data_IF_314876690889
#
_entry.id   IF_314876690889
#
_cell.length_a   1.000
_cell.length_b   1.000
_cell.length_c   1.000
_cell.angle_alpha   90.00
_cell.angle_beta   90.00
_cell.angle_gamma   90.00
#
_symmetry.space_group_name_H-M   'P 1'
#
loop_
_entity.id
_entity.type
_entity.pdbx_description
1 polymer ?
#
# COMPACT_ATOMS: atom_id res chain seq x y z
N UNK A 1 11.36 4.90 3.85
CA UNK A 1 10.48 3.87 3.53
C UNK A 1 9.63 4.36 2.52
N UNK A 2 9.15 3.11 1.61
CA UNK A 2 8.67 3.50 0.42
C UNK A 2 7.32 4.72 0.32
N UNK A 3 7.21 5.89 -0.51
CA UNK A 3 6.26 6.80 -0.92
C UNK A 3 4.76 6.35 -1.29
N UNK A 4 3.64 5.44 -0.87
CA UNK A 4 2.72 5.14 -1.42
C UNK A 4 1.10 6.35 -0.46
N UNK A 5 0.62 6.39 -1.66
CA UNK A 5 -0.95 6.61 -1.76
C UNK A 5 -1.88 5.98 -1.70
N UNK A 6 -3.00 5.14 -0.85
CA UNK A 6 -4.05 4.37 -0.87
C UNK A 6 -5.26 5.39 -1.61
N UNK A 7 -5.90 4.80 -2.16
CA UNK A 7 -7.44 5.49 -2.45
C UNK A 7 -8.40 4.56 -2.55
N UNK A 8 -9.19 4.29 -2.16
CA UNK A 8 -10.72 3.87 -2.17
C UNK A 8 -11.88 4.85 -3.12
N UNK A 9 -12.37 3.82 -4.21
CA UNK A 9 -13.10 5.01 -4.60
C UNK A 9 -14.34 3.88 -4.81
N UNK A 10 -15.24 4.55 -4.31
CA UNK A 10 -16.62 3.80 -4.29
C UNK A 10 -17.52 3.91 -4.97
N UNK A 11 -18.57 3.24 -5.84
CA UNK A 11 -19.41 3.29 -6.31
C UNK A 11 -20.78 1.61 -5.98
N UNK A 12 -21.84 2.48 -6.55
CA UNK A 12 -23.00 1.70 -6.19
C UNK A 12 -22.94 0.23 -6.41
N UNK A 13 -22.70 0.01 -7.48
CA UNK A 13 -22.04 -1.52 -7.76
C UNK A 13 -21.01 -1.67 -8.48
N UNK A 14 -20.09 -3.12 -8.40
CA UNK A 14 -19.22 -2.98 -9.42
C UNK A 14 -19.33 -3.49 -10.44
N UNK A 15 -19.69 -2.36 -11.60
CA UNK A 15 -20.45 -2.68 -12.85
C UNK A 15 -19.43 -2.71 -13.57
N UNK A 16 -17.59 -2.66 -13.34
CA UNK A 16 -16.92 -3.28 -14.31
C UNK A 16 -16.97 -5.08 -14.76
N UNK A 17 -17.16 -5.68 -13.65
CA UNK A 17 -17.78 -6.84 -13.85
C UNK A 17 -19.16 -7.31 -14.83
N UNK A 18 -19.88 -6.49 -14.72
CA UNK A 18 -20.72 -6.66 -15.75
C UNK A 18 -20.45 -6.04 -17.18
N UNK A 19 -19.46 -5.39 -17.47
CA UNK A 19 -18.62 -5.25 -18.69
C UNK A 19 -17.07 -6.37 -18.77
N UNK A 20 -17.32 -7.53 -18.19
CA UNK A 20 -16.56 -8.48 -17.96
C UNK A 20 -15.16 -8.37 -17.65
N UNK A 21 -14.95 -7.07 -16.86
CA UNK A 21 -13.40 -6.42 -16.34
C UNK A 21 -13.43 -7.71 -14.84
N UNK A 22 -12.32 -7.67 -14.99
CA UNK A 22 -11.53 -8.14 -13.25
C UNK A 22 -11.97 -6.86 -12.64
N UNK A 23 -11.59 -5.80 -12.47
CA UNK A 23 -11.15 -4.31 -12.13
C UNK A 23 -9.86 -4.80 -11.25
N UNK A 24 -9.15 -5.05 -11.51
CA UNK A 24 -7.48 -5.60 -11.24
C UNK A 24 -6.99 -4.25 -12.65
N UNK A 25 -5.96 -3.52 -12.47
CA UNK A 25 -5.13 -2.51 -13.81
C UNK A 25 -4.15 -2.47 -13.20
N UNK A 26 -3.50 -2.64 -14.00
CA UNK A 26 -1.72 -2.37 -13.61
C UNK A 26 -0.95 -1.58 -15.30
N UNK A 27 -0.52 -0.23 -14.78
CA UNK A 27 -0.46 0.82 -16.12
C UNK A 27 0.89 1.66 -15.50
N UNK A 28 1.27 2.15 -16.37
CA UNK A 28 2.13 3.74 -16.47
C UNK A 28 1.53 4.50 -16.52
N UNK A 29 -0.04 5.55 -15.87
CA UNK A 29 0.02 6.30 -16.07
C UNK A 29 0.07 7.41 -15.11
N UNK A 30 -0.26 8.92 -14.77
CA UNK A 30 0.03 9.54 -14.30
C UNK A 30 0.06 9.65 -13.10
N UNK A 31 -0.73 9.29 -12.16
CA UNK A 31 -1.48 8.95 -11.06
C UNK A 31 -1.22 7.65 -10.91
N UNK A 32 -1.99 6.93 -11.26
CA UNK A 32 -2.09 5.87 -10.72
C UNK A 32 -1.84 4.13 -11.30
N UNK A 33 -0.69 3.54 -10.63
CA UNK A 33 -0.06 2.63 -11.01
C UNK A 33 -0.52 1.13 -10.92
N UNK A 34 -1.32 1.30 -10.10
CA UNK A 34 -2.34 -0.21 -9.66
C UNK A 34 -3.64 -0.28 -9.21
N UNK A 35 -4.29 -1.18 -9.67
CA UNK A 35 -5.36 -1.05 -9.07
C UNK A 35 -6.16 -1.98 -8.48
N UNK A 36 -7.04 -2.37 -7.83
CA UNK A 36 -7.36 -3.73 -7.75
C UNK A 36 -9.14 -3.68 -6.82
N UNK A 37 -9.62 -4.58 -7.69
CA UNK A 37 -10.93 -4.82 -6.68
C UNK A 37 -11.07 -5.37 -5.46
N UNK A 38 -11.23 -4.06 -4.42
CA UNK A 38 -11.81 -4.58 -3.21
C UNK A 38 -13.01 -4.52 -2.73
N UNK A 39 -14.17 -4.82 -3.78
CA UNK A 39 -15.86 -4.86 -3.31
C UNK A 39 -15.36 -6.22 -2.76
N UNK A 40 -16.47 -6.23 -1.30
CA UNK A 40 -16.77 -7.14 -0.81
C UNK A 40 -17.57 -8.60 -1.32
N UNK A 41 -17.22 -9.54 -1.12
CA UNK A 41 -17.88 -10.41 -2.27
C UNK A 41 -19.88 -10.98 -1.74
N UNK A 42 -19.94 -10.30 -0.73
CA UNK A 42 -21.35 -10.25 -0.43
C UNK A 42 -22.34 -9.93 -1.43
N UNK A 43 -23.28 -10.33 -1.86
CA UNK A 43 -24.11 -9.59 -3.13
C UNK A 43 -24.50 -8.35 -2.41
N UNK A 44 -24.67 -7.61 -3.03
CA UNK A 44 -25.33 -6.56 -2.88
C UNK A 44 -24.25 -4.81 -1.67
N UNK A 45 -22.88 -5.74 -2.30
CA UNK A 45 -22.42 -5.06 -1.57
C UNK A 45 -21.62 -3.64 -2.94
N UNK A 46 -21.49 -2.33 -2.30
CA UNK A 46 -20.94 -1.47 -3.31
C UNK A 46 -19.65 -1.80 -4.12
N UNK A 47 -19.40 -1.65 -5.01
CA UNK A 47 -18.33 -1.80 -6.12
C UNK A 47 -16.91 -0.43 -5.13
N UNK A 48 -15.77 -1.44 -5.02
CA UNK A 48 -14.71 -0.73 -4.54
C UNK A 48 -13.57 -1.05 -5.07
N UNK A 49 -12.82 0.09 -5.84
CA UNK A 49 -11.90 0.13 -6.54
C UNK A 49 -10.58 0.64 -5.11
N UNK A 50 -9.80 -0.55 -5.16
CA UNK A 50 -8.76 0.26 -4.72
C UNK A 50 -7.15 0.70 -5.65
N UNK A 51 -6.79 1.83 -5.61
CA UNK A 51 -6.26 2.43 -6.45
C UNK A 51 -5.00 2.75 -5.88
N UNK A 52 -3.54 2.97 -6.47
CA UNK A 52 -2.41 2.85 -5.70
C UNK A 52 -1.51 3.79 -6.22
N UNK A 53 -1.12 5.08 -5.80
CA UNK A 53 0.11 5.91 -6.10
C UNK A 53 1.32 5.55 -5.55
N UNK A 54 2.67 4.99 -6.32
CA UNK A 54 3.66 4.56 -5.81
C UNK A 54 4.35 5.77 -6.12
N UNK A 55 5.63 5.26 -5.28
CA UNK A 55 6.96 6.05 -5.57
C UNK A 55 7.06 7.43 -6.01
N UNK A 56 7.40 8.10 -7.20
CA UNK A 56 7.29 9.01 -7.56
C UNK A 56 6.15 9.75 -7.75
N UNK A 57 5.11 9.17 -8.23
CA UNK A 57 3.72 9.35 -8.42
C UNK A 57 3.17 9.89 -6.97
N UNK A 58 3.08 8.75 -6.08
CA UNK A 58 2.72 9.37 -4.49
C UNK A 58 3.68 10.44 -3.84
N UNK A 59 4.77 11.02 -4.63
CA UNK A 59 5.55 12.21 -4.08
C UNK A 59 4.89 13.77 -4.31
N UNK A 60 4.93 13.13 -5.70
CA UNK A 60 4.45 14.45 -6.36
C UNK A 60 2.54 14.71 -6.48
N UNK A 61 1.65 13.70 -6.38
CA UNK A 61 0.61 14.24 -5.66
C UNK A 61 0.22 14.45 -4.43
N UNK A 62 1.14 13.51 -3.68
CA UNK A 62 0.74 13.69 -1.71
C UNK A 62 1.29 15.19 -1.72
N UNK A 63 1.93 15.86 -2.31
CA UNK A 63 2.15 17.93 -2.08
C UNK A 63 1.19 18.12 -2.40
N UNK A 64 -0.03 18.10 -3.51
CA UNK A 64 -0.79 18.75 -3.84
C UNK A 64 -2.28 18.42 -2.75
N UNK A 65 -3.30 19.84 -3.38
CA UNK A 65 -4.02 19.68 -2.38
C UNK A 65 -5.13 18.40 -3.29
N UNK A 66 -5.92 18.19 -2.27
CA UNK A 66 -6.77 17.05 -2.60
C UNK A 66 -7.78 17.03 -3.23
N UNK A 67 -8.45 18.06 -4.19
CA UNK A 67 -9.06 18.03 -4.97
C UNK A 67 -8.56 17.94 -6.87
N UNK A 68 -7.01 18.28 -6.34
CA UNK A 68 -6.26 18.06 -7.94
C UNK A 68 -5.88 16.77 -7.55
N UNK A 69 -5.35 15.86 -6.50
CA UNK A 69 -4.93 14.56 -6.67
C UNK A 69 -6.25 13.79 -7.09
N UNK A 70 -7.37 13.76 -6.15
CA UNK A 70 -8.73 13.22 -6.68
C UNK A 70 -9.03 13.17 -8.01
N UNK A 71 -8.70 14.37 -9.06
CA UNK A 71 -9.03 14.81 -10.29
C UNK A 71 -8.03 13.94 -10.64
N UNK A 72 -7.02 14.01 -10.70
CA UNK A 72 -5.55 13.22 -11.47
C UNK A 72 -6.27 11.80 -11.42
N UNK A 73 -6.20 10.91 -10.00
CA UNK A 73 -6.90 9.42 -10.16
C UNK A 73 -7.90 8.86 -10.77
N UNK A 74 -9.22 10.05 -10.83
CA UNK A 74 -10.18 9.87 -11.51
C UNK A 74 -10.05 9.56 -12.69
N UNK A 75 -9.19 10.71 -13.62
CA UNK A 75 -9.04 10.58 -15.04
C UNK A 75 -8.16 9.30 -15.21
N UNK A 76 -7.14 8.81 -14.24
CA UNK A 76 -6.36 7.56 -15.03
C UNK A 76 -7.27 6.81 -14.56
N UNK A 77 -8.40 6.21 -13.39
CA UNK A 77 -9.62 5.21 -13.86
C UNK A 77 -10.38 5.06 -14.87
N UNK A 78 -11.13 6.53 -15.36
CA UNK A 78 -11.38 6.64 -16.41
C UNK A 78 -10.83 6.44 -17.80
N UNK A 79 -9.64 6.78 -18.10
CA UNK A 79 -8.96 6.25 -18.79
C UNK A 79 -8.66 4.43 -19.26
N UNK A 80 -8.80 4.24 -17.44
CA UNK A 80 -8.56 2.04 -17.60
C UNK A 80 -10.06 1.42 -18.06
N UNK A 81 -11.26 1.88 -17.56
CA UNK A 81 -12.47 1.46 -17.37
C UNK A 81 -13.74 2.66 -17.86
N UNK A 82 -13.36 3.54 -18.30
CA UNK A 82 -14.32 4.53 -19.36
C UNK A 82 -14.64 5.31 -18.47
N UNK A 83 -15.49 6.38 -18.60
CA UNK A 83 -16.09 7.31 -18.21
C UNK A 83 -16.75 7.51 -16.50
N UNK A 84 -17.54 6.00 -16.77
CA UNK A 84 -18.35 5.94 -15.64
C UNK A 84 -17.31 6.11 -14.34
N UNK A 85 -16.00 5.61 -14.44
CA UNK A 85 -15.26 5.34 -13.41
C UNK A 85 -14.91 6.86 -12.64
N UNK A 86 -14.96 7.85 -13.33
CA UNK A 86 -15.09 8.80 -13.00
C UNK A 86 -16.62 9.53 -12.51
N UNK A 87 -17.66 9.66 -13.39
CA UNK A 87 -18.74 9.59 -13.14
C UNK A 87 -19.41 9.42 -12.43
N UNK A 88 -19.44 8.67 -12.05
CA UNK A 88 -20.52 7.59 -10.72
C UNK A 88 -19.47 7.04 -9.96
N UNK A 89 -18.90 8.29 -9.18
CA UNK A 89 -17.91 8.25 -7.83
C UNK A 89 -19.24 8.81 -6.67
N UNK A 90 -19.26 7.65 -5.65
CA UNK A 90 -20.18 7.86 -4.69
C UNK A 90 -19.22 8.12 -3.22
N UNK A 91 -18.14 7.61 -3.18
CA UNK A 91 -17.46 7.73 -1.59
C UNK A 91 -15.73 7.71 -2.47
N UNK A 92 -15.40 8.68 -2.17
CA UNK A 92 -13.62 8.35 -2.50
C UNK A 92 -12.85 9.00 -1.31
N UNK A 93 -12.36 8.11 -0.87
CA UNK A 93 -11.47 8.17 0.60
C UNK A 93 -9.69 7.54 0.16
N UNK A 94 -8.99 8.51 0.89
CA UNK A 94 -7.36 8.14 0.45
C UNK A 94 -6.50 8.23 1.92
N UNK A 95 -5.91 7.09 1.88
CA UNK A 95 -4.44 7.49 3.10
C UNK A 95 -2.96 7.86 2.41
N UNK A 96 -2.81 8.74 2.68
CA UNK A 96 -1.37 9.16 2.62
C UNK A 96 -0.32 8.65 3.52
N UNK A 97 0.55 7.52 3.14
CA UNK A 97 1.01 6.77 4.08
C UNK A 97 2.34 7.27 5.18
N UNK A 98 3.63 8.51 3.58
CA UNK A 98 4.33 9.82 4.24
C UNK A 98 3.68 10.58 5.31
N UNK A 99 2.33 10.96 5.37
CA UNK A 99 2.22 12.01 6.41
C UNK A 99 2.24 11.28 7.40
N UNK A 100 2.11 10.23 7.87
CA UNK A 100 1.69 9.72 9.35
C UNK A 100 3.08 9.58 9.59
N UNK A 101 3.47 10.03 11.03
CA UNK A 101 4.81 10.41 11.70
C UNK A 101 5.65 9.47 12.45
N UNK A 102 4.09 8.51 12.44
CA UNK A 102 4.57 7.39 13.34
C UNK A 102 4.68 5.97 11.95
N UNK A 103 4.78 6.10 11.34
CA UNK A 103 4.76 5.03 9.91
C UNK A 103 5.69 5.51 8.75
N UNK A 104 5.68 7.30 7.98
CA UNK A 104 6.78 7.77 7.22
C UNK A 104 6.84 7.16 6.16
N UNK A 105 5.75 6.28 5.68
CA UNK A 105 5.12 5.79 4.69
C UNK A 105 5.09 3.79 3.60
N UNK A 106 5.34 3.98 3.28
CA UNK A 106 4.60 2.17 2.56
C UNK A 106 5.38 1.53 1.50
N UNK A 107 5.27 0.33 1.52
CA UNK A 107 4.57 -0.74 2.47
C UNK A 107 5.45 -0.93 3.23
N UNK A 108 7.06 -0.82 3.04
CA UNK A 108 8.00 -1.38 3.99
C UNK A 108 9.56 -0.36 3.70
N UNK A 109 10.24 -0.57 4.56
CA UNK A 109 11.49 -0.17 4.59
C UNK A 109 11.90 -0.76 3.16
N UNK A 110 12.75 -0.02 2.71
CA UNK A 110 13.80 -0.34 1.71
C UNK A 110 15.03 -0.01 1.87
N UNK A 111 16.23 -0.52 1.14
CA UNK A 111 17.75 -0.55 0.98
C UNK A 111 17.95 0.49 -0.37
N UNK A 112 18.78 1.74 0.45
CA UNK A 112 19.81 2.12 -0.75
C UNK A 112 21.12 1.28 -1.64
N UNK A 113 21.57 1.57 -2.22
CA UNK A 113 22.50 0.99 -3.04
C UNK A 113 23.39 0.61 -1.61
N UNK A 114 24.82 -0.51 -1.87
CA UNK A 114 25.49 -0.24 -0.67
C UNK A 114 24.63 -0.20 1.00
N UNK A 115 23.63 -0.38 1.03
CA UNK A 115 23.01 -0.19 2.59
C UNK A 115 23.17 -2.06 2.98
N UNK A 116 23.01 -3.03 1.81
CA UNK A 116 22.08 -4.30 2.50
C UNK A 116 23.48 -5.29 2.57
N UNK A 117 24.61 -4.42 1.93
CA UNK A 117 26.07 -5.26 2.21
C UNK A 117 27.08 -4.52 3.08
N UNK A 118 26.58 -3.80 3.55
CA UNK A 118 27.41 -3.22 4.67
C UNK A 118 26.66 -3.19 5.98
N UNK A 119 25.54 -3.37 6.02
CA UNK A 119 24.63 -3.38 7.64
C UNK A 119 23.38 -3.91 7.46
N UNK A 120 23.49 -5.00 6.41
CA UNK A 120 22.17 -6.15 6.43
C UNK A 120 22.31 -7.59 7.63
N UNK A 121 23.66 -7.64 7.48
CA UNK A 121 24.12 -9.12 8.93
C UNK A 121 23.82 -8.02 10.10
N UNK A 122 23.85 -6.60 10.33
CA UNK A 122 23.34 -5.89 11.75
C UNK A 122 21.87 -5.88 12.05
N UNK A 123 21.13 -5.59 11.07
CA UNK A 123 19.36 -5.80 11.00
C UNK A 123 18.99 -6.17 12.27
N UNK A 124 19.84 -7.27 12.36
CA UNK A 124 18.62 -8.28 13.36
C UNK A 124 19.84 -8.70 14.26
N UNK A 125 20.99 -8.08 14.44
CA UNK A 125 21.67 -8.44 16.05
C UNK A 125 20.94 -7.35 17.34
N UNK A 126 20.44 -8.78 18.04
CA UNK A 126 19.93 -7.61 19.79
C UNK A 126 20.98 -7.15 19.82
N UNK A 127 20.78 -5.68 20.98
CA UNK A 127 21.58 -4.67 21.10
C UNK A 127 21.68 -5.33 22.96
N UNK A 128 22.38 -5.96 23.66
CA UNK A 128 21.86 -6.46 24.89
C UNK A 128 21.04 -7.01 24.96
N UNK A 129 19.85 -6.36 25.85
CA UNK A 129 18.65 -6.79 26.08
C UNK A 129 17.73 -6.85 25.09
N UNK A 130 17.99 -5.21 24.32
CA UNK A 130 16.86 -4.90 23.26
C UNK A 130 16.84 -5.97 21.72
N UNK A 131 15.77 -6.45 21.83
CA UNK A 131 16.03 -7.40 20.15
C UNK A 131 14.93 -7.08 19.29
N UNK A 132 14.85 -7.14 18.28
CA UNK A 132 14.38 -5.89 16.99
C UNK A 132 13.25 -7.51 16.89
N UNK A 133 12.08 -6.90 16.64
CA UNK A 133 10.76 -7.03 15.66
C UNK A 133 10.58 -6.27 14.49
N UNK A 134 9.13 -6.68 13.57
CA UNK A 134 8.82 -6.12 12.66
C UNK A 134 9.15 -6.54 11.40
N UNK A 135 8.12 -6.50 10.82
CA UNK A 135 8.13 -7.34 9.14
C UNK A 135 9.54 -7.04 8.82
N UNK A 136 10.78 -5.98 8.61
CA UNK A 136 12.00 -5.77 8.36
C UNK A 136 12.18 -6.72 8.45
N UNK A 137 12.51 -7.31 9.55
CA UNK A 137 13.52 -8.16 10.15
C UNK A 137 13.75 -9.66 10.33
N UNK A 138 11.85 -9.66 9.52
CA UNK A 138 11.87 -11.40 8.37
C UNK A 138 12.89 -11.95 8.52
N UNK A 139 12.89 -13.20 7.93
CA UNK A 139 13.51 -13.93 7.12
C UNK A 139 12.72 -14.12 6.07
N UNK A 140 11.24 -14.45 5.90
CA UNK A 140 10.47 -14.66 4.95
C UNK A 140 9.23 -13.56 5.02
N UNK A 141 9.22 -13.15 3.85
CA UNK A 141 8.03 -12.72 3.77
C UNK A 141 7.96 -11.07 4.10
N UNK A 142 9.42 -10.77 4.41
CA UNK A 142 10.02 -9.02 5.06
C UNK A 142 9.20 -8.30 3.98
N UNK A 143 8.23 -6.84 4.83
CA UNK A 143 7.22 -6.00 4.17
C UNK A 143 5.69 -6.64 4.29
N UNK A 144 5.62 -7.81 4.58
CA UNK A 144 4.01 -8.00 4.86
C UNK A 144 3.71 -8.34 6.05
N UNK A 145 2.33 -8.82 6.47
CA UNK A 145 1.90 -9.19 7.76
C UNK A 145 2.66 -10.62 8.64
N UNK A 146 2.86 -11.36 7.13
CA UNK A 146 3.14 -12.66 7.59
C UNK A 146 4.63 -12.45 8.51
N UNK A 147 5.95 -11.63 8.04
CA UNK A 147 6.39 -11.27 8.77
C UNK A 147 6.81 -10.84 9.45
N UNK A 148 5.71 -9.78 9.86
CA UNK A 148 5.66 -9.08 11.28
C UNK A 148 5.14 -10.04 12.63
N UNK A 149 4.36 -10.84 11.47
CA UNK A 149 3.94 -11.95 12.95
C UNK A 149 5.04 -12.84 13.16
N UNK A 150 5.80 -13.24 12.11
CA UNK A 150 7.07 -14.14 12.40
C UNK A 150 8.03 -13.34 13.24
N UNK A 151 8.44 -12.33 12.85
CA UNK A 151 9.32 -11.46 13.74
C UNK A 151 8.89 -11.32 14.86
N UNK A 152 7.82 -11.19 15.15
CA UNK A 152 7.38 -10.35 16.35
C UNK A 152 7.34 -12.01 17.23
N UNK A 153 6.95 -12.91 17.19
CA UNK A 153 7.54 -14.58 17.69
C UNK A 153 8.74 -14.67 17.66
N UNK A 154 9.63 -14.78 16.86
CA UNK A 154 10.57 -14.95 17.27
C UNK A 154 11.78 -13.64 18.26
N UNK A 155 11.15 -12.87 18.05
CA UNK A 155 11.68 -12.19 18.92
C UNK A 155 11.18 -12.18 20.29
N UNK A 156 10.04 -12.68 20.70
CA UNK A 156 9.41 -13.11 22.25
C UNK A 156 9.76 -14.41 22.52
N UNK A 157 10.38 -15.35 22.10
CA UNK A 157 11.44 -16.24 21.84
C UNK A 157 12.87 -16.12 22.56
N UNK A 158 13.12 -15.46 21.73
CA UNK A 158 14.56 -14.70 22.00
C UNK A 158 14.50 -14.43 23.49
N UNK A 159 13.73 -13.60 23.58
CA UNK A 159 13.75 -12.75 25.51
C UNK A 159 13.53 -13.99 26.12
N UNK A 160 12.37 -15.19 26.03
CA UNK A 160 12.37 -15.99 26.56
C UNK A 160 13.61 -16.62 26.91
N UNK A 161 14.31 -17.05 26.45
CA UNK A 161 15.28 -17.84 26.49
C UNK A 161 16.40 -17.50 27.38
N UNK A 162 16.13 -16.50 27.36
CA UNK A 162 17.12 -15.19 28.02
C UNK A 162 17.07 -15.33 29.91
N UNK A 163 15.66 -16.01 30.08
CA UNK A 163 15.10 -16.18 31.14
C UNK A 163 15.28 -17.54 32.27
#
# INVERSE_FOLDING_TARGET
MGALIKVLVVYDTPWWRMQGLSGNAIGKLEAVELVADSTNPKPGSPGILASFLTGEAATKYGSLPLAERRAAVLQDLATLLGSTARDSVLEYHEGNWPENPWIGGAYSSFYTPGTWTQFGASLRQPIGRIFWAGTEVSTAWPGYIHGALQAGEDAAQAVRDLL
#
